data_IF_357346774999
#
_entry.id   IF_357346774999
#
_cell.length_a   1.000
_cell.length_b   1.000
_cell.length_c   1.000
_cell.angle_alpha   90.00
_cell.angle_beta   90.00
_cell.angle_gamma   90.00
#
_symmetry.space_group_name_H-M   'P 1'
#
loop_
_entity.id
_entity.type
_entity.pdbx_description
1 polymer ?
#
# COMPACT_ATOMS: atom_id res chain seq x y z
N UNK A 1 -70.74 -31.43 17.56
CA UNK A 1 -69.89 -32.28 16.37
C UNK A 1 -68.41 -31.40 16.69
N UNK A 2 -67.58 -32.30 17.01
CA UNK A 2 -65.94 -31.69 17.39
C UNK A 2 -65.52 -32.98 16.54
N UNK A 3 -64.57 -31.76 15.07
CA UNK A 3 -63.99 -33.05 14.57
C UNK A 3 -62.56 -33.00 15.15
N UNK A 4 -62.10 -34.50 15.35
CA UNK A 4 -60.76 -34.37 16.15
C UNK A 4 -59.70 -34.65 14.78
N UNK A 5 -58.89 -33.37 15.08
CA UNK A 5 -57.17 -33.84 14.19
C UNK A 5 -56.41 -34.80 14.77
N UNK A 6 -56.30 -35.60 13.82
CA UNK A 6 -55.74 -37.04 13.72
C UNK A 6 -54.19 -36.41 13.48
N UNK A 7 -53.40 -36.58 14.73
CA UNK A 7 -52.06 -36.38 14.81
C UNK A 7 -51.44 -37.77 13.88
N UNK A 8 -50.37 -37.28 13.09
CA UNK A 8 -49.36 -38.12 12.28
C UNK A 8 -48.44 -39.06 12.99
N UNK A 9 -48.48 -39.93 12.98
CA UNK A 9 -47.54 -40.80 13.65
C UNK A 9 -45.68 -40.39 13.49
N UNK A 10 -44.93 -40.74 14.55
CA UNK A 10 -43.72 -40.20 14.44
C UNK A 10 -43.09 -41.09 14.03
N UNK A 11 -42.00 -40.76 12.84
CA UNK A 11 -41.52 -42.20 11.96
C UNK A 11 -40.46 -42.92 13.17
N UNK A 12 -40.37 -44.21 13.03
CA UNK A 12 -39.69 -45.33 13.96
C UNK A 12 -38.57 -44.67 14.42
N UNK A 13 -38.04 -45.70 15.49
CA UNK A 13 -36.52 -44.79 15.55
C UNK A 13 -35.35 -45.57 14.92
N UNK A 14 -35.57 -46.71 14.12
CA UNK A 14 -34.29 -47.22 12.88
C UNK A 14 -34.59 -45.91 12.10
N UNK A 15 -35.35 -45.51 11.32
CA UNK A 15 -35.39 -44.33 10.27
C UNK A 15 -35.30 -43.22 10.89
N UNK A 16 -35.28 -42.83 11.98
CA UNK A 16 -34.49 -41.46 12.46
C UNK A 16 -33.00 -41.13 12.60
N UNK A 17 -32.15 -42.66 12.89
CA UNK A 17 -30.64 -42.97 13.21
C UNK A 17 -30.39 -43.23 12.00
N UNK A 18 -31.16 -43.64 10.86
CA UNK A 18 -30.49 -43.98 9.25
C UNK A 18 -30.72 -42.09 8.82
N UNK A 19 -31.98 -41.63 9.17
CA UNK A 19 -31.57 -40.15 8.43
C UNK A 19 -30.59 -39.45 9.17
N UNK A 20 -29.91 -39.37 10.58
CA UNK A 20 -29.08 -38.33 11.56
C UNK A 20 -27.86 -38.99 10.38
N UNK A 21 -27.33 -40.66 10.29
CA UNK A 21 -26.40 -41.02 9.93
C UNK A 21 -26.05 -40.47 8.51
N UNK A 22 -27.19 -40.10 7.75
CA UNK A 22 -26.91 -39.63 6.04
C UNK A 22 -26.43 -38.14 6.27
N UNK A 23 -27.28 -36.99 7.07
CA UNK A 23 -27.04 -35.86 7.42
C UNK A 23 -25.52 -35.86 7.76
N UNK A 24 -24.99 -36.75 8.82
CA UNK A 24 -23.47 -36.41 9.07
C UNK A 24 -22.78 -36.85 8.34
N UNK A 25 -23.06 -37.66 7.18
CA UNK A 25 -22.27 -38.41 6.38
C UNK A 25 -22.15 -36.90 5.13
N UNK A 26 -23.15 -36.09 5.00
CA UNK A 26 -23.52 -35.20 4.08
C UNK A 26 -22.22 -33.99 4.33
N UNK A 27 -22.55 -33.70 5.70
CA UNK A 27 -21.84 -32.38 6.47
C UNK A 27 -20.07 -32.87 6.72
N UNK A 28 -20.21 -33.58 6.86
CA UNK A 28 -18.75 -34.39 6.59
C UNK A 28 -17.99 -34.19 5.37
N UNK A 29 -18.57 -34.83 4.34
CA UNK A 29 -18.18 -34.21 2.73
C UNK A 29 -18.15 -32.88 2.70
N UNK A 30 -18.98 -31.60 2.96
CA UNK A 30 -19.14 -30.74 2.64
C UNK A 30 -17.75 -29.92 3.20
N UNK A 31 -17.60 -30.57 4.17
CA UNK A 31 -16.53 -30.09 5.64
C UNK A 31 -15.36 -30.30 4.71
N UNK A 32 -14.89 -31.72 4.08
CA UNK A 32 -13.97 -31.96 3.19
C UNK A 32 -13.14 -31.68 2.30
N UNK A 33 -14.64 -31.01 1.46
CA UNK A 33 -14.54 -30.16 0.57
C UNK A 33 -14.03 -28.82 0.87
N UNK A 34 -14.42 -28.39 1.72
CA UNK A 34 -14.10 -26.54 2.17
C UNK A 34 -12.49 -26.30 2.56
N UNK A 35 -12.20 -27.50 3.09
CA UNK A 35 -11.05 -28.11 3.62
C UNK A 35 -9.89 -28.01 2.92
N UNK A 36 -10.26 -28.79 1.57
CA UNK A 36 -9.57 -29.04 0.02
C UNK A 36 -9.43 -27.67 -0.93
N UNK A 37 -10.42 -27.25 -0.82
CA UNK A 37 -9.99 -25.45 -1.19
C UNK A 37 -9.49 -24.41 -0.53
N UNK A 38 -9.65 -24.26 0.63
CA UNK A 38 -8.40 -23.47 1.97
C UNK A 38 -6.97 -24.06 1.42
N UNK A 39 -6.85 -25.74 1.69
CA UNK A 39 -5.47 -25.89 1.54
C UNK A 39 -4.49 -25.49 0.00
N UNK A 40 -5.22 -25.04 -0.95
CA UNK A 40 -5.08 -25.10 -2.76
C UNK A 40 -5.06 -23.54 -2.68
N UNK A 41 -5.92 -22.53 -1.86
CA UNK A 41 -6.09 -21.27 -1.76
C UNK A 41 -4.44 -20.88 -1.12
N UNK A 42 -4.41 -21.48 0.18
CA UNK A 42 -3.03 -21.26 0.77
C UNK A 42 -1.95 -21.74 0.61
N UNK A 43 -1.63 -22.85 -0.13
CA UNK A 43 -0.59 -23.21 -1.18
C UNK A 43 -0.16 -22.46 -2.21
N UNK A 44 -1.53 -21.75 -3.07
CA UNK A 44 -1.30 -20.48 -3.95
C UNK A 44 -0.87 -19.22 -3.52
N UNK A 45 -1.01 -18.94 -2.00
CA UNK A 45 -0.31 -17.38 -1.41
C UNK A 45 0.98 -17.94 -1.50
N UNK A 46 0.81 -18.68 -0.45
CA UNK A 46 2.51 -19.44 0.52
C UNK A 46 3.48 -19.71 -0.88
N UNK A 47 3.34 -20.20 -2.43
CA UNK A 47 4.14 -21.26 -2.58
C UNK A 47 4.41 -22.06 -2.26
N UNK A 48 3.84 -22.65 -1.22
CA UNK A 48 3.97 -24.23 -0.27
C UNK A 48 3.67 -25.31 -1.40
N UNK A 49 3.95 -26.36 -0.62
CA UNK A 49 3.15 -27.72 -0.80
C UNK A 49 1.83 -28.35 -0.17
N UNK A 50 1.20 -28.84 -0.99
CA UNK A 50 -0.28 -29.15 0.16
C UNK A 50 -0.02 -29.91 1.48
N UNK A 51 0.72 -31.04 1.52
CA UNK A 51 1.07 -31.41 2.57
C UNK A 51 1.72 -29.80 3.65
N UNK A 52 2.59 -29.06 3.82
CA UNK A 52 2.45 -27.57 4.28
C UNK A 52 1.21 -27.33 4.75
N UNK A 53 0.58 -26.83 3.30
CA UNK A 53 -0.89 -26.35 3.86
C UNK A 53 -1.78 -26.24 4.05
N UNK A 54 -1.81 -28.16 4.11
CA UNK A 54 -2.80 -29.00 5.25
C UNK A 54 -1.78 -29.02 6.73
N UNK A 55 -1.05 -28.72 7.17
CA UNK A 55 -0.42 -28.87 8.51
C UNK A 55 -0.91 -27.46 9.06
N UNK A 56 -0.62 -26.10 8.68
CA UNK A 56 -0.42 -24.81 8.90
C UNK A 56 -2.18 -25.26 9.42
N UNK A 57 -3.22 -25.29 8.01
CA UNK A 57 -4.41 -25.20 8.13
C UNK A 57 -4.88 -25.94 9.72
N UNK A 58 -4.82 -26.98 9.35
CA UNK A 58 -4.92 -28.06 10.88
C UNK A 58 -4.84 -27.49 12.60
N UNK A 59 -3.29 -26.73 12.46
CA UNK A 59 -2.69 -26.32 13.79
C UNK A 59 -3.59 -25.14 14.05
N UNK A 60 -3.96 -24.19 13.03
CA UNK A 60 -4.79 -22.82 13.06
C UNK A 60 -6.31 -23.00 12.88
N UNK A 61 -6.90 -24.49 13.53
CA UNK A 61 -8.37 -24.15 13.36
C UNK A 61 -8.73 -24.07 12.45
N UNK A 62 -8.32 -24.11 10.90
CA UNK A 62 -8.84 -24.09 9.40
C UNK A 62 -9.50 -22.66 9.47
N UNK A 63 -8.60 -21.78 10.40
CA UNK A 63 -8.88 -20.48 10.00
C UNK A 63 -7.42 -19.52 8.61
N UNK A 64 -7.80 -19.51 8.00
CA UNK A 64 -6.87 -18.69 6.66
C UNK A 64 -6.18 -17.69 7.41
N UNK A 65 -6.32 -16.99 7.73
CA UNK A 65 -5.44 -15.86 8.35
C UNK A 65 -4.43 -16.06 9.74
N UNK A 66 -4.99 -17.05 10.41
CA UNK A 66 -4.27 -17.29 11.48
C UNK A 66 -3.06 -18.32 10.58
N UNK A 67 -3.31 -19.04 10.05
CA UNK A 67 -2.23 -20.04 9.14
C UNK A 67 -1.50 -19.26 8.30
N UNK A 68 -1.73 -17.73 7.76
CA UNK A 68 -0.76 -17.18 6.52
C UNK A 68 0.17 -16.54 8.24
N UNK A 69 -0.80 -15.80 9.12
CA UNK A 69 0.26 -15.27 9.87
C UNK A 69 1.44 -16.00 10.70
N UNK A 70 0.66 -17.77 11.02
CA UNK A 70 1.99 -18.80 11.36
C UNK A 70 3.04 -18.83 10.74
N UNK A 71 2.67 -18.99 8.99
CA UNK A 71 3.77 -18.92 8.43
C UNK A 71 4.74 -18.01 8.06
N UNK A 72 4.49 -16.78 8.13
CA UNK A 72 5.15 -15.81 7.53
C UNK A 72 5.84 -15.46 8.55
N UNK A 73 5.14 -15.51 10.14
CA UNK A 73 5.73 -15.28 11.14
C UNK A 73 5.69 -16.20 11.99
N UNK A 74 6.68 -17.05 12.00
CA UNK A 74 7.08 -18.65 12.81
C UNK A 74 7.32 -17.88 14.58
N UNK A 75 6.46 -18.54 15.62
CA UNK A 75 6.82 -18.17 16.84
C UNK A 75 8.59 -18.55 17.18
N UNK A 76 9.07 -17.50 17.60
CA UNK A 76 10.72 -17.54 17.65
C UNK A 76 11.36 -18.59 18.66
N UNK A 77 10.44 -19.52 18.80
CA UNK A 77 10.61 -20.68 19.49
C UNK A 77 11.11 -21.95 18.62
N UNK A 78 10.85 -22.07 17.16
CA UNK A 78 10.90 -23.10 16.41
C UNK A 78 11.67 -22.77 14.94
N UNK A 79 13.00 -22.13 15.28
CA UNK A 79 13.50 -21.59 14.70
C UNK A 79 14.45 -23.00 14.35
N UNK A 80 14.25 -23.96 15.58
CA UNK A 80 15.25 -25.01 15.05
C UNK A 80 14.79 -26.57 14.41
N UNK A 81 13.69 -26.57 13.44
CA UNK A 81 13.39 -27.66 12.71
C UNK A 81 12.12 -27.49 11.98
N UNK A 82 12.48 -26.77 10.65
CA UNK A 82 12.20 -27.03 9.09
C UNK A 82 12.92 -25.82 8.28
N UNK A 83 14.31 -26.46 8.28
CA UNK A 83 15.39 -25.64 6.89
C UNK A 83 14.62 -26.99 5.80
N UNK A 84 13.89 -26.63 4.65
CA UNK A 84 14.17 -27.07 2.92
C UNK A 84 15.41 -27.07 2.31
N UNK A 85 16.02 -27.78 2.33
CA UNK A 85 17.66 -28.06 1.82
C UNK A 85 16.92 -27.83 -0.14
N UNK A 86 17.91 -27.24 -0.38
CA UNK A 86 18.87 -27.23 -1.69
C UNK A 86 18.42 -27.37 -3.02
N UNK A 87 18.27 -26.15 -4.07
CA UNK A 87 19.17 -26.98 -5.21
C UNK A 87 19.87 -25.03 -5.80
N UNK A 88 21.05 -24.68 -5.74
CA UNK A 88 21.72 -24.31 -6.70
C UNK A 88 21.81 -23.94 -7.61
N UNK A 89 22.42 -22.59 -8.46
CA UNK A 89 23.85 -22.71 -8.45
C UNK A 89 24.20 -21.28 -8.85
N UNK A 90 25.64 -20.55 -7.78
CA UNK A 90 26.70 -19.99 -8.94
C UNK A 90 27.25 -18.62 -8.41
N UNK A 91 28.28 -18.39 -7.61
CA UNK A 91 29.36 -17.68 -8.11
C UNK A 91 29.52 -16.81 -6.02
N UNK A 92 30.24 -17.56 -5.43
CA UNK A 92 30.61 -16.45 -4.46
C UNK A 92 32.58 -15.99 -4.65
N UNK A 93 32.24 -14.73 -5.18
CA UNK A 93 33.54 -14.60 -5.47
C UNK A 93 34.36 -14.50 -3.59
N UNK A 94 35.50 -14.72 -3.93
CA UNK A 94 36.31 -15.01 -2.94
C UNK A 94 37.24 -13.86 -3.27
N UNK A 95 37.91 -12.90 -1.70
CA UNK A 95 38.13 -11.93 -2.16
C UNK A 95 39.44 -12.07 -0.78
N UNK A 96 40.71 -12.86 -1.31
CA UNK A 96 41.82 -12.50 -0.70
C UNK A 96 42.98 -12.92 -1.33
N UNK A 97 43.57 -11.74 -1.76
CA UNK A 97 44.75 -10.97 -2.15
C UNK A 97 45.20 -9.56 -2.14
N UNK A 98 45.99 -9.37 -1.72
CA UNK A 98 47.13 -8.41 -1.61
C UNK A 98 47.87 -7.90 -2.35
N UNK A 99 48.74 -7.16 -3.16
CA UNK A 99 49.75 -6.94 -3.80
C UNK A 99 49.35 -5.89 -5.28
N UNK A 100 49.68 -4.74 -5.03
CA UNK A 100 50.93 -3.80 -5.24
C UNK A 100 50.58 -3.43 -6.64
N UNK A 101 50.76 -2.03 -7.44
CA UNK A 101 51.46 -1.08 -8.30
C UNK A 101 50.92 -0.96 -10.00
N UNK A 102 51.04 0.25 -9.86
CA UNK A 102 51.41 0.91 -11.39
C UNK A 102 50.68 1.25 -12.08
N UNK A 103 49.61 2.41 -12.47
CA UNK A 103 50.23 3.39 -13.87
C UNK A 103 49.32 3.00 -15.54
N UNK A 104 48.77 3.77 -15.68
CA UNK A 104 48.60 4.73 -16.64
C UNK A 104 47.89 4.39 -17.26
N UNK A 105 46.75 4.66 -18.00
CA UNK A 105 45.53 5.19 -19.03
C UNK A 105 45.05 4.22 -19.84
N UNK A 106 43.93 4.55 -20.25
CA UNK A 106 43.23 5.17 -21.49
C UNK A 106 41.29 4.82 -21.56
N UNK A 107 40.91 6.39 -21.72
CA UNK A 107 39.43 6.00 -21.96
C UNK A 107 38.44 6.37 -20.71
N UNK A 108 37.99 7.64 -20.51
CA UNK A 108 36.85 8.41 -20.56
C UNK A 108 35.68 7.16 -20.73
N UNK A 109 35.12 5.73 -19.98
CA UNK A 109 34.06 5.60 -19.86
C UNK A 109 32.93 6.56 -19.46
N UNK A 110 32.57 7.15 -20.61
CA UNK A 110 30.99 8.10 -20.28
C UNK A 110 30.10 6.47 -20.01
N UNK A 111 29.80 7.09 -18.28
CA UNK A 111 29.25 6.46 -17.36
C UNK A 111 27.62 6.82 -17.91
N UNK A 112 27.29 6.31 -19.25
CA UNK A 112 25.53 6.39 -19.56
C UNK A 112 24.68 5.54 -18.43
N UNK A 113 24.65 5.98 -17.48
CA UNK A 113 23.49 5.94 -16.55
C UNK A 113 22.48 5.44 -17.43
N UNK A 114 22.73 3.76 -17.45
CA UNK A 114 21.31 3.05 -17.85
C UNK A 114 20.51 3.72 -17.51
N UNK A 115 19.62 4.61 -18.43
CA UNK A 115 18.13 4.90 -17.81
C UNK A 115 17.67 3.47 -17.76
N UNK A 116 16.86 3.36 -16.41
CA UNK A 116 16.58 2.51 -15.04
C UNK A 116 14.76 2.39 -15.86
N UNK A 117 14.98 1.16 -17.00
CA UNK A 117 13.74 0.97 -17.52
C UNK A 117 12.21 0.62 -16.89
N UNK A 118 13.21 0.12 -15.32
CA UNK A 118 11.92 0.04 -14.30
C UNK A 118 10.82 1.36 -14.15
N UNK A 119 9.39 1.09 -14.38
CA UNK A 119 8.27 1.79 -13.48
C UNK A 119 8.39 2.53 -12.87
N UNK A 120 7.97 4.05 -12.84
CA UNK A 120 8.12 4.38 -11.29
C UNK A 120 6.42 4.54 -11.25
N UNK A 121 6.35 3.97 -9.69
CA UNK A 121 5.21 3.90 -9.07
C UNK A 121 4.85 5.13 -7.90
N UNK A 122 3.40 5.17 -7.70
CA UNK A 122 3.17 6.00 -6.81
C UNK A 122 1.60 5.68 -5.94
N UNK A 123 1.58 5.58 -5.01
CA UNK A 123 0.58 5.67 -4.20
C UNK A 123 0.04 6.73 -3.47
N UNK A 124 -1.47 7.21 -3.73
CA UNK A 124 -1.86 8.44 -2.83
C UNK A 124 -3.19 7.83 -2.16
N UNK A 125 -3.19 8.01 -0.64
CA UNK A 125 -4.28 7.46 0.27
C UNK A 125 -4.38 8.53 1.42
N UNK A 126 -5.71 9.12 1.76
CA UNK A 126 -6.35 9.95 2.87
C UNK A 126 -6.50 8.66 3.88
N UNK A 127 -5.69 8.39 4.63
CA UNK A 127 -5.77 7.23 5.61
C UNK A 127 -6.51 7.50 6.80
N UNK A 128 -7.46 8.82 6.47
CA UNK A 128 -8.39 8.84 7.87
C UNK A 128 -7.70 9.06 9.38
N UNK A 129 -6.75 9.19 9.43
CA UNK A 129 -6.12 9.03 10.83
C UNK A 129 -7.02 10.16 12.01
N UNK A 130 -7.83 10.71 11.61
CA UNK A 130 -8.51 11.16 12.69
C UNK A 130 -10.20 10.84 12.81
N UNK A 131 -10.35 9.57 12.75
CA UNK A 131 -11.05 8.40 12.94
C UNK A 131 -9.92 7.50 14.04
N UNK A 132 -11.01 7.24 15.54
CA UNK A 132 -10.27 6.94 17.09
C UNK A 132 -10.33 5.58 16.34
N UNK A 133 -11.25 5.06 15.37
CA UNK A 133 -12.08 3.57 15.63
C UNK A 133 -10.52 2.82 14.89
N UNK A 134 -10.56 1.37 15.53
CA UNK A 134 -9.45 0.71 15.40
C UNK A 134 -8.08 1.18 14.57
N UNK A 135 -7.45 2.49 15.23
CA UNK A 135 -6.31 3.49 14.31
C UNK A 135 -4.97 2.39 14.34
N UNK A 136 -4.38 1.41 15.09
CA UNK A 136 -3.95 0.89 15.36
C UNK A 136 -3.19 -0.58 14.33
N UNK A 137 -4.66 -1.01 14.48
CA UNK A 137 -4.73 -1.65 12.79
C UNK A 137 -4.91 -1.74 11.60
N UNK A 138 -5.76 -0.63 11.49
CA UNK A 138 -5.77 0.75 10.28
C UNK A 138 -4.64 0.78 9.98
N UNK A 139 -4.14 1.03 10.86
CA UNK A 139 -2.01 2.09 10.72
C UNK A 139 -1.03 0.52 10.53
N UNK A 140 -1.91 -0.50 11.09
CA UNK A 140 -1.03 -1.87 10.70
C UNK A 140 -1.44 -2.42 9.10
N UNK A 141 -2.13 -2.46 8.88
CA UNK A 141 -2.73 -2.19 7.71
C UNK A 141 -1.91 -1.72 6.55
N UNK A 142 -2.11 -0.44 6.24
CA UNK A 142 -1.81 1.04 5.94
C UNK A 142 -0.01 0.22 5.88
N UNK A 143 0.92 -0.25 6.68
CA UNK A 143 2.06 -0.40 6.72
C UNK A 143 2.05 -2.25 5.50
N UNK A 144 1.33 -3.15 5.75
CA UNK A 144 1.13 -4.21 5.05
C UNK A 144 1.00 -3.64 3.78
N UNK A 145 0.10 -3.08 3.43
CA UNK A 145 -0.02 -2.36 1.90
C UNK A 145 1.21 -1.72 1.29
N UNK A 146 1.72 -0.84 1.91
CA UNK A 146 3.36 -0.54 1.78
C UNK A 146 4.36 -1.60 1.38
N UNK A 147 4.67 -2.73 2.40
CA UNK A 147 5.01 -3.92 2.21
C UNK A 147 4.74 -5.13 0.89
N UNK A 148 3.47 -4.21 0.54
CA UNK A 148 3.34 -5.53 -0.45
C UNK A 148 3.19 -4.93 -1.99
N UNK A 149 3.25 -3.51 -1.94
CA UNK A 149 3.31 -3.14 -3.27
C UNK A 149 4.86 -2.72 -3.08
N UNK A 150 5.53 -2.02 -2.27
CA UNK A 150 6.60 -1.12 -2.35
C UNK A 150 6.44 -0.24 -3.24
N UNK A 151 5.90 0.59 -3.13
CA UNK A 151 6.01 1.99 -4.21
C UNK A 151 7.10 2.64 -4.36
N UNK A 152 7.76 3.29 -5.29
CA UNK A 152 8.84 4.36 -5.18
C UNK A 152 8.28 5.79 -4.15
N UNK A 153 6.75 5.91 -4.32
CA UNK A 153 6.47 7.32 -3.65
C UNK A 153 5.26 6.81 -2.61
N UNK A 154 5.00 7.72 -1.97
CA UNK A 154 3.29 7.72 -1.05
C UNK A 154 3.31 8.81 -0.65
N UNK A 155 2.05 9.31 -1.23
CA UNK A 155 1.38 10.84 -0.32
C UNK A 155 0.17 9.96 0.61
N UNK A 156 0.44 10.31 1.69
CA UNK A 156 -0.83 10.55 2.50
C UNK A 156 -1.16 11.73 3.18
N UNK A 157 -2.92 11.60 3.32
CA UNK A 157 -3.17 12.41 3.75
C UNK A 157 -3.99 12.01 5.37
N UNK A 158 -4.50 12.96 5.96
CA UNK A 158 -4.90 12.88 7.49
C UNK A 158 -4.05 11.73 8.08
N UNK A 159 -2.45 12.27 8.46
CA UNK A 159 -1.60 11.58 8.98
C UNK A 159 -1.29 12.49 10.54
N UNK A 160 -1.74 11.72 11.87
CA UNK A 160 -1.26 12.48 12.87
C UNK A 160 -0.29 12.06 13.73
N UNK A 161 0.15 12.24 14.61
CA UNK A 161 1.43 12.27 15.26
C UNK A 161 1.65 10.77 15.70
N UNK A 162 0.75 9.96 16.25
CA UNK A 162 0.64 8.91 16.40
C UNK A 162 1.36 7.55 15.37
N UNK A 163 0.44 8.31 14.11
CA UNK A 163 1.08 7.60 13.30
C UNK A 163 2.56 6.78 12.99
N UNK A 164 3.50 8.08 13.51
CA UNK A 164 4.95 7.98 12.70
C UNK A 164 5.69 6.85 13.54
N UNK A 165 5.47 6.88 14.24
CA UNK A 165 6.77 5.84 14.93
C UNK A 165 6.50 4.83 14.23
N UNK A 166 4.80 4.26 13.97
CA UNK A 166 4.49 2.98 12.82
C UNK A 166 5.03 2.84 12.08
N UNK A 167 4.65 4.41 10.95
CA UNK A 167 5.69 4.01 9.95
C UNK A 167 7.12 4.28 9.73
N UNK A 168 7.70 4.95 10.80
CA UNK A 168 9.57 4.71 10.86
C UNK A 168 9.55 3.53 11.33
N UNK A 169 9.13 2.45 12.26
CA UNK A 169 9.45 1.30 11.96
C UNK A 169 8.97 0.18 11.12
N UNK A 170 8.16 0.01 10.47
CA UNK A 170 7.46 -0.36 9.31
C UNK A 170 7.44 -0.35 8.19
N UNK A 171 7.58 1.01 7.93
CA UNK A 171 8.39 1.51 6.41
C UNK A 171 9.57 2.25 6.41
N UNK A 172 10.47 1.37 7.49
CA UNK A 172 11.78 1.50 7.58
C UNK A 172 12.60 1.84 6.18
N UNK A 173 12.24 1.10 5.16
CA UNK A 173 12.95 1.61 3.70
C UNK A 173 12.38 3.01 3.06
N UNK A 174 11.43 3.70 3.42
CA UNK A 174 11.33 4.85 3.21
C UNK A 174 11.88 6.21 4.16
N UNK A 175 11.96 7.35 3.24
CA UNK A 175 12.30 8.63 3.89
C UNK A 175 11.06 9.35 4.25
N UNK A 176 10.26 9.54 5.04
CA UNK A 176 9.59 9.99 5.79
C UNK A 176 9.44 11.81 5.61
N UNK A 177 8.76 12.41 5.10
CA UNK A 177 8.85 14.30 4.15
C UNK A 177 7.07 14.36 5.43
N UNK A 178 7.05 14.88 6.44
CA UNK A 178 5.99 15.30 6.85
C UNK A 178 5.38 17.05 6.61
N UNK A 179 4.18 17.43 6.03
CA UNK A 179 3.88 18.26 5.62
C UNK A 179 3.44 19.36 6.92
N UNK A 180 3.60 18.93 8.04
CA UNK A 180 3.16 19.65 9.48
C UNK A 180 3.77 18.93 10.51
N UNK A 181 3.72 19.30 11.58
CA UNK A 181 3.41 18.49 13.12
C UNK A 181 2.61 18.78 14.12
N UNK A 182 1.64 19.16 13.75
CA UNK A 182 0.13 19.41 14.37
C UNK A 182 -0.59 19.19 14.23
N UNK A 183 -1.65 18.38 14.60
CA UNK A 183 -2.83 17.91 14.53
C UNK A 183 -2.63 16.62 13.55
N UNK A 184 -3.49 17.11 12.41
CA UNK A 184 -3.09 16.05 11.10
C UNK A 184 -2.67 16.70 10.43
N UNK A 185 -1.96 15.78 8.87
CA UNK A 185 -1.03 16.11 8.40
C UNK A 185 -0.70 15.56 6.90
N UNK A 186 -0.07 15.88 5.79
CA UNK A 186 0.14 15.09 4.86
C UNK A 186 1.49 14.85 5.14
N UNK A 187 2.08 13.64 4.01
CA UNK A 187 3.23 13.04 4.30
C UNK A 187 3.71 12.73 3.08
N UNK A 188 5.32 12.55 2.48
CA UNK A 188 5.35 12.19 1.54
C UNK A 188 6.45 11.01 1.97
N UNK A 189 6.33 9.62 1.39
CA UNK A 189 7.47 8.89 1.93
C UNK A 189 8.04 8.49 0.52
N UNK A 190 9.71 8.36 0.25
CA UNK A 190 10.28 8.28 -0.77
C UNK A 190 11.27 6.95 -0.73
N UNK A 191 10.82 6.16 -1.34
CA UNK A 191 11.76 4.89 -0.90
C UNK A 191 13.32 5.05 -1.19
N UNK A 192 14.42 4.68 0.14
CA UNK A 192 15.48 5.03 0.03
C UNK A 192 16.69 4.66 -0.92
N UNK A 193 15.65 3.31 -1.52
CA UNK A 193 16.96 2.19 -2.45
C UNK A 193 16.99 3.10 -3.98
N UNK A 194 15.35 3.97 -4.16
CA UNK A 194 15.35 4.42 -5.47
C UNK A 194 15.81 6.06 -5.69
N UNK A 195 14.90 6.58 -4.88
CA UNK A 195 14.44 7.82 -4.90
C UNK A 195 15.01 8.33 -3.87
N UNK A 196 16.25 9.59 -4.54
CA UNK A 196 17.26 10.94 -4.27
C UNK A 196 16.57 12.27 -3.81
N UNK A 197 15.94 12.63 -2.44
CA UNK A 197 15.40 13.68 -2.23
C UNK A 197 16.44 15.12 -2.75
N UNK A 198 15.87 16.17 -3.02
CA UNK A 198 16.65 17.08 -3.71
C UNK A 198 16.41 18.37 -2.54
N UNK A 199 14.77 19.02 -2.97
CA UNK A 199 15.26 19.60 -1.95
C UNK A 199 12.96 19.45 -1.54
N UNK A 200 12.71 20.40 -0.28
CA UNK A 200 11.48 20.45 -0.02
C UNK A 200 10.96 21.52 0.79
N UNK A 201 9.69 21.97 0.58
CA UNK A 201 9.04 23.01 0.06
C UNK A 201 7.36 23.04 1.45
N UNK A 202 6.86 23.58 1.93
CA UNK A 202 5.84 23.68 2.21
C UNK A 202 5.12 25.13 1.89
N UNK A 203 4.49 25.10 1.05
CA UNK A 203 3.61 26.33 0.37
C UNK A 203 1.92 26.44 1.64
N UNK A 204 2.09 27.85 1.96
CA UNK A 204 0.44 27.53 3.18
C UNK A 204 -0.62 27.82 2.07
N UNK A 205 -1.78 27.56 2.44
CA UNK A 205 -2.83 27.95 2.48
C UNK A 205 -3.41 29.31 3.13
N UNK A 206 -3.54 30.64 2.98
CA UNK A 206 -3.84 31.00 3.95
C UNK A 206 -4.83 31.60 4.27
N UNK A 207 -5.86 31.33 3.64
CA UNK A 207 -7.18 31.41 4.07
C UNK A 207 -7.74 29.44 4.43
N UNK A 208 -6.77 28.86 4.43
CA UNK A 208 -7.87 27.78 5.23
C UNK A 208 -8.03 27.73 6.80
N UNK A 209 -9.11 27.72 6.65
CA UNK A 209 -9.61 26.76 8.04
C UNK A 209 -9.34 25.30 8.37
N UNK A 210 -8.95 24.44 7.83
CA UNK A 210 -8.68 22.96 8.54
C UNK A 210 -6.91 22.73 8.24
N UNK A 211 -6.00 23.63 8.37
CA UNK A 211 -4.66 23.76 8.31
C UNK A 211 -3.89 22.98 7.25
N UNK A 212 -4.61 23.28 6.38
CA UNK A 212 -4.33 22.82 4.76
C UNK A 212 -3.03 23.61 3.97
N UNK A 213 -2.21 22.79 3.38
CA UNK A 213 -1.03 23.23 2.89
C UNK A 213 -0.70 22.53 1.25
N UNK A 214 0.09 22.73 0.83
CA UNK A 214 1.09 22.00 -0.17
C UNK A 214 1.95 21.64 0.14
N UNK A 215 2.45 20.41 0.16
CA UNK A 215 3.85 19.82 0.45
C UNK A 215 4.43 19.04 -0.88
N UNK A 216 5.47 20.57 -1.32
CA UNK A 216 6.38 19.61 -2.42
C UNK A 216 7.47 19.70 -2.06
N UNK A 217 8.04 18.48 -2.76
CA UNK A 217 9.00 17.54 -2.82
C UNK A 217 9.88 17.23 -4.28
N UNK A 218 11.00 17.94 -4.44
CA UNK A 218 11.68 17.53 -5.71
C UNK A 218 12.56 16.34 -5.51
N UNK A 219 12.95 15.86 -6.65
CA UNK A 219 13.51 14.35 -6.62
C UNK A 219 14.44 14.15 -7.32
N UNK A 220 15.57 12.81 -7.44
CA UNK A 220 15.74 12.06 -8.64
C UNK A 220 15.58 11.06 -8.34
N UNK A 221 15.36 10.40 -9.66
CA UNK A 221 15.09 8.99 -10.31
C UNK A 221 16.04 8.34 -11.34
N UNK A 222 16.68 7.69 -11.00
CA UNK A 222 17.52 7.02 -11.91
C UNK A 222 18.09 8.49 -13.21
N UNK A 223 18.62 9.69 -12.37
CA UNK A 223 18.86 10.74 -12.97
C UNK A 223 17.93 11.67 -13.42
N UNK A 224 16.39 11.24 -13.74
CA UNK A 224 15.25 12.30 -14.02
C UNK A 224 14.85 13.20 -12.82
N UNK A 225 15.17 14.56 -12.98
CA UNK A 225 14.19 15.23 -11.83
C UNK A 225 12.44 15.27 -11.56
N UNK A 226 12.08 15.14 -10.71
CA UNK A 226 10.47 14.90 -10.52
C UNK A 226 10.18 16.09 -9.50
N UNK A 227 9.03 16.78 -9.51
CA UNK A 227 8.52 17.63 -8.32
C UNK A 227 7.13 17.19 -8.03
N UNK A 228 7.23 16.61 -7.17
CA UNK A 228 5.94 15.87 -6.17
C UNK A 228 5.40 16.93 -5.07
N UNK A 229 4.38 16.69 -5.35
CA UNK A 229 3.23 17.56 -4.89
C UNK A 229 1.70 17.16 -4.28
N UNK A 230 1.49 17.02 -3.12
CA UNK A 230 0.79 16.51 -2.50
C UNK A 230 -0.19 17.78 -1.38
N UNK A 231 -1.12 17.56 -1.75
CA UNK A 231 -2.12 18.40 -0.75
C UNK A 231 -3.19 17.32 -0.36
N UNK A 232 -4.40 18.21 0.99
CA UNK A 232 -5.54 17.58 1.26
C UNK A 232 -6.38 18.81 1.06
N UNK A 233 -6.70 19.27 0.05
CA UNK A 233 -7.40 20.55 -0.17
C UNK A 233 -8.43 20.67 0.45
N UNK A 234 -9.26 21.52 0.92
CA UNK A 234 -10.36 22.20 1.85
C UNK A 234 -11.68 21.04 1.55
N UNK A 235 -12.35 20.62 2.57
CA UNK A 235 -13.08 19.34 2.54
C UNK A 235 -14.34 20.26 2.64
N UNK A 236 -15.37 19.18 2.66
CA UNK A 236 -16.77 19.30 2.50
C UNK A 236 -17.49 20.35 1.30
N UNK A 237 -18.69 20.48 0.90
CA UNK A 237 -19.47 21.08 0.11
C UNK A 237 -19.47 22.54 0.36
N UNK A 238 -19.17 23.02 1.81
CA UNK A 238 -19.80 24.50 1.97
C UNK A 238 -18.07 25.55 1.76
N UNK A 239 -16.83 24.70 2.08
CA UNK A 239 -15.97 25.36 1.10
C UNK A 239 -15.16 25.15 -0.15
N UNK A 240 -16.32 24.94 -0.83
CA UNK A 240 -15.92 24.97 -2.59
C UNK A 240 -15.06 26.12 -3.36
N UNK A 241 -15.69 27.25 -2.63
CA UNK A 241 -14.56 28.43 -2.83
C UNK A 241 -13.07 28.61 -2.28
N UNK A 242 -12.82 27.98 -1.33
CA UNK A 242 -11.39 27.89 -0.54
C UNK A 242 -10.57 26.29 -1.58
N UNK A 243 -11.46 25.77 -1.22
CA UNK A 243 -10.67 24.66 -2.60
C UNK A 243 -10.30 24.84 -3.81
N UNK A 244 -11.08 25.64 -4.05
CA UNK A 244 -10.95 26.26 -5.65
C UNK A 244 -9.68 27.12 -5.59
N UNK A 245 -9.58 28.36 -4.85
CA UNK A 245 -8.15 28.72 -4.35
C UNK A 245 -7.32 28.35 -4.34
N UNK A 246 -7.26 27.04 -3.59
CA UNK A 246 -6.15 26.33 -3.26
C UNK A 246 -5.43 25.24 -4.75
N UNK A 247 -6.65 24.54 -4.93
CA UNK A 247 -6.11 24.25 -6.62
C UNK A 247 -5.38 25.14 -7.30
N UNK A 248 -6.14 26.77 -7.18
CA UNK A 248 -5.33 27.38 -8.51
C UNK A 248 -3.69 27.99 -7.48
N UNK A 249 -3.55 27.98 -6.01
CA UNK A 249 -2.56 27.62 -6.04
C UNK A 249 -1.55 26.61 -6.38
N UNK A 250 -2.04 25.39 -6.35
CA UNK A 250 -0.86 24.17 -6.50
C UNK A 250 -1.17 24.58 -8.41
N UNK A 251 -2.32 24.86 -9.23
CA UNK A 251 -1.50 24.82 -10.35
C UNK A 251 -0.34 25.83 -10.81
N UNK A 252 -0.66 26.80 -9.65
CA UNK A 252 0.34 27.95 -10.06
C UNK A 252 1.93 27.67 -9.83
N UNK A 253 1.80 26.59 -9.30
CA UNK A 253 3.23 26.43 -8.22
C UNK A 253 3.86 25.34 -8.83
N UNK A 254 2.74 24.64 -9.99
CA UNK A 254 3.28 23.44 -10.85
C UNK A 254 3.56 23.91 -12.74
N UNK A 255 2.89 25.57 -12.75
CA UNK A 255 3.32 26.36 -13.30
C UNK A 255 5.33 26.65 -13.36
N UNK A 256 5.25 26.90 -12.41
CA UNK A 256 6.66 27.51 -12.22
C UNK A 256 7.96 26.55 -12.02
N UNK A 257 7.60 25.62 -12.22
CA UNK A 257 8.47 24.67 -12.20
C UNK A 257 9.35 24.41 -13.51
N UNK A 258 10.43 24.33 -13.96
CA UNK A 258 11.12 24.22 -15.01
C UNK A 258 10.81 23.14 -15.64
N UNK A 259 10.52 23.69 -17.02
CA UNK A 259 10.10 22.99 -18.64
C UNK A 259 10.93 21.44 -18.60
N UNK A 260 12.32 21.43 -17.72
CA UNK A 260 12.78 19.98 -18.10
C UNK A 260 12.67 18.78 -16.86
N UNK A 261 11.99 19.71 -15.63
CA UNK A 261 11.05 18.38 -14.49
C UNK A 261 10.26 18.10 -14.74
N UNK A 262 9.65 17.44 -14.51
CA UNK A 262 8.44 16.20 -14.53
C UNK A 262 7.25 16.67 -13.40
N UNK A 263 6.87 17.18 -13.32
CA UNK A 263 5.23 17.53 -12.28
C UNK A 263 4.86 16.48 -11.94
N UNK A 264 4.33 16.10 -10.65
CA UNK A 264 3.43 15.12 -10.27
C UNK A 264 2.48 16.36 -9.12
N UNK A 265 1.30 15.75 -9.58
CA UNK A 265 0.77 16.38 -8.29
C UNK A 265 -1.26 15.21 -7.79
N UNK A 266 -0.65 15.10 -6.66
CA UNK A 266 -1.90 13.94 -6.12
C UNK A 266 -2.27 13.98 -4.94
N UNK A 267 -3.49 14.14 -4.72
CA UNK A 267 -4.21 13.79 -3.24
C UNK A 267 -5.51 13.94 -2.71
N UNK A 268 -5.81 13.85 -1.43
CA UNK A 268 -7.62 14.06 -1.67
C UNK A 268 -8.00 15.55 -1.89
N UNK A 269 -8.31 15.99 -3.04
CA UNK A 269 -8.71 17.21 -3.32
C UNK A 269 -9.71 17.55 -3.45
N UNK A 270 -10.98 16.08 -2.25
CA UNK A 270 -12.11 16.74 -2.28
C UNK A 270 -12.83 17.31 -3.46
N UNK A 271 -12.87 17.51 -4.65
CA UNK A 271 -13.07 18.19 -5.50
C UNK A 271 -14.58 17.76 -6.34
N UNK A 272 -15.34 18.82 -6.56
CA UNK A 272 -16.33 17.68 -7.55
C UNK A 272 -16.34 18.64 -8.77
N UNK A 273 -16.55 16.85 -9.81
CA UNK A 273 -16.49 17.60 -11.49
C UNK A 273 -17.11 19.00 -12.06
N UNK A 274 -17.75 19.56 -11.23
CA UNK A 274 -18.42 21.14 -11.54
C UNK A 274 -17.33 22.22 -10.95
N UNK A 275 -16.37 21.58 -10.05
CA UNK A 275 -15.43 22.51 -9.70
C UNK A 275 -14.23 22.91 -10.56
N UNK A 276 -14.06 21.73 -11.53
CA UNK A 276 -12.92 21.34 -12.64
C UNK A 276 -13.37 21.97 -14.01
N UNK A 277 -14.40 21.88 -14.01
CA UNK A 277 -14.79 22.15 -15.39
C UNK A 277 -15.42 23.85 -15.67
N UNK A 278 -14.98 24.76 -14.75
CA UNK A 278 -14.90 25.99 -15.05
C UNK A 278 -14.05 26.40 -15.97
N UNK A 279 -14.30 26.66 -17.34
CA UNK A 279 -14.11 26.80 -18.51
C UNK A 279 -11.98 27.88 -18.47
N UNK A 280 -11.65 28.15 -16.77
CA UNK A 280 -10.09 29.06 -17.11
C UNK A 280 -9.20 27.84 -16.52
N UNK A 281 -9.62 26.46 -15.87
CA UNK A 281 -9.16 25.36 -15.47
C UNK A 281 -9.03 24.39 -16.90
N UNK A 282 -9.59 24.15 -17.36
CA UNK A 282 -9.94 22.89 -18.51
C UNK A 282 -8.60 23.93 -19.46
N UNK A 283 -8.96 24.43 -19.69
CA UNK A 283 -7.68 25.30 -20.48
C UNK A 283 -6.58 25.66 -20.15
N UNK A 284 -6.26 25.93 -19.22
CA UNK A 284 -4.88 25.41 -18.04
C UNK A 284 -4.49 23.92 -18.26
N UNK A 285 -5.38 22.54 -18.37
CA UNK A 285 -5.15 21.39 -18.01
C UNK A 285 -4.09 21.09 -19.96
N UNK A 286 -5.01 21.73 -21.29
CA UNK A 286 -4.63 21.08 -22.29
C UNK A 286 -3.27 21.90 -22.77
N UNK A 287 -2.68 22.54 -22.13
CA UNK A 287 -1.82 23.62 -22.96
C UNK A 287 -0.04 22.62 -22.57
N UNK A 288 -0.11 22.13 -21.29
CA UNK A 288 0.98 21.54 -21.22
C UNK A 288 1.20 19.94 -21.04
N UNK A 289 1.80 19.54 -22.23
CA UNK A 289 1.92 18.04 -22.49
C UNK A 289 2.41 16.93 -20.97
N UNK A 290 3.34 17.81 -20.54
CA UNK A 290 4.55 16.91 -19.84
C UNK A 290 3.45 17.18 -18.21
N UNK A 291 2.21 17.65 -18.10
CA UNK A 291 1.80 17.62 -16.42
C UNK A 291 0.66 16.52 -16.44
N UNK A 292 1.35 15.43 -15.52
CA UNK A 292 0.59 14.10 -15.17
C UNK A 292 0.49 14.84 -13.76
N UNK A 293 -1.29 14.79 -14.09
CA UNK A 293 -2.38 14.82 -13.05
C UNK A 293 -3.35 13.17 -12.36
N UNK A 294 -2.90 13.01 -11.11
CA UNK A 294 -3.55 12.15 -10.76
C UNK A 294 -4.44 12.13 -9.93
N UNK A 295 -5.89 12.50 -10.03
CA UNK A 295 -6.96 12.96 -9.41
C UNK A 295 -7.60 11.53 -9.10
N UNK A 296 -7.38 10.85 -7.63
CA UNK A 296 -7.81 10.17 -7.69
C UNK A 296 -9.53 10.31 -6.55
N UNK A 297 -10.86 9.90 -6.46
CA UNK A 297 -11.60 9.86 -5.69
C UNK A 297 -12.05 9.18 -4.50
#
# INVERSE_FOLDING_TARGET
MEEGARAEPSPPPAERKRGQEDEDEEEALHVAKRRKELCSEFAAITHSGAAAASRFLADSGWHMERALNAFFDPPRDTEAAAAPACADTGSCIDLTADGTTSNAGVSSEDSQQKEDDSNFSLITWNIDGLDPGNLKDRAKGICTYLALYSPDVVFLQEVILPHLPLLHMKASNYTIIPGNTEEYFTVIMLKKSRVKLLKQEIIPFPTTAMKRNLLVVHVSISGIELCLMTSHLESTKDHSQERIKQLQIVLDKMKKESESTTVIFGGDTNLRDSEVNRKKQLCYLEKNRDIQYLFLK
#
